data_IF_196572266262
#
_entry.id   IF_196572266262
#
_cell.length_a   1.000
_cell.length_b   1.000
_cell.length_c   1.000
_cell.angle_alpha   90.00
_cell.angle_beta   90.00
_cell.angle_gamma   90.00
#
_symmetry.space_group_name_H-M   'P 1'
#
loop_
_entity.id
_entity.type
_entity.pdbx_description
1 polymer ?
#
# COMPACT_ATOMS: atom_id res chain seq x y z
N UNK A 1 -1.88 3.47 -13.31
CA UNK A 1 -2.96 4.54 -13.93
C UNK A 1 -4.15 4.26 -13.83
N UNK A 2 -4.83 2.70 -14.30
CA UNK A 2 -6.12 2.48 -13.66
C UNK A 2 -7.01 2.72 -12.42
N UNK A 3 -5.44 2.37 -11.45
CA UNK A 3 -6.18 2.49 -9.68
C UNK A 3 -6.14 3.87 -9.36
N UNK A 4 -5.54 4.37 -10.01
CA UNK A 4 -5.05 6.15 -9.69
C UNK A 4 -6.67 6.94 -10.38
N UNK A 5 -7.24 6.29 -11.45
CA UNK A 5 -7.85 6.85 -11.99
C UNK A 5 -9.34 6.50 -11.03
N UNK A 6 -9.45 5.38 -10.54
CA UNK A 6 -10.52 4.68 -10.06
C UNK A 6 -10.75 5.99 -8.40
N UNK A 7 -9.78 5.97 -8.13
CA UNK A 7 -9.90 6.75 -6.77
C UNK A 7 -10.18 8.27 -6.90
N UNK A 8 -9.54 8.69 -8.37
CA UNK A 8 -9.49 9.90 -8.94
C UNK A 8 -11.46 9.81 -9.08
N UNK A 9 -11.72 8.97 -9.68
CA UNK A 9 -13.16 8.82 -9.98
C UNK A 9 -14.07 8.79 -8.27
N UNK A 10 -13.59 8.20 -6.94
CA UNK A 10 -14.29 8.65 -6.26
C UNK A 10 -13.96 9.67 -5.02
N UNK A 11 -13.58 10.99 -6.00
CA UNK A 11 -13.63 12.21 -5.58
C UNK A 11 -12.38 13.08 -5.13
N UNK A 12 -11.19 11.74 -4.97
CA UNK A 12 -9.48 12.25 -4.68
C UNK A 12 -8.92 12.86 -5.13
N UNK A 13 -8.15 14.12 -5.01
CA UNK A 13 -7.39 14.42 -5.92
C UNK A 13 -6.05 13.69 -5.76
N UNK A 14 -5.51 12.95 -6.73
CA UNK A 14 -4.72 11.80 -7.03
C UNK A 14 -3.05 11.87 -7.48
N UNK A 15 -2.24 11.39 -6.75
CA UNK A 15 -0.64 11.25 -7.28
C UNK A 15 -0.25 10.22 -7.53
N UNK A 16 0.35 9.73 -8.58
CA UNK A 16 1.47 8.90 -8.52
C UNK A 16 2.83 9.07 -8.78
N UNK A 17 3.66 8.89 -7.72
CA UNK A 17 5.17 9.13 -7.87
C UNK A 17 5.50 8.50 -8.83
N UNK A 18 6.63 8.93 -10.03
CA UNK A 18 7.49 8.20 -10.49
C UNK A 18 8.60 8.09 -9.39
N UNK A 19 8.43 7.49 -8.14
CA UNK A 19 10.11 6.29 -7.62
C UNK A 19 11.10 5.85 -8.38
N UNK A 20 10.62 5.06 -9.50
CA UNK A 20 12.02 4.52 -9.99
C UNK A 20 12.11 5.04 -11.84
N UNK A 21 11.77 6.64 -11.68
CA UNK A 21 12.75 7.15 -12.76
C UNK A 21 12.66 6.69 -13.80
N UNK A 22 11.68 6.08 -14.83
CA UNK A 22 11.98 5.39 -15.86
C UNK A 22 12.30 3.93 -15.64
N UNK A 23 12.63 3.39 -14.84
CA UNK A 23 12.80 2.69 -14.31
C UNK A 23 12.48 0.90 -13.57
N UNK A 24 11.21 1.20 -14.36
CA UNK A 24 9.99 0.18 -13.56
C UNK A 24 10.60 -1.24 -14.14
N UNK A 25 10.26 -2.07 -12.86
CA UNK A 25 10.46 -3.71 -12.71
C UNK A 25 9.46 -4.04 -13.83
N UNK A 26 9.95 -5.16 -14.97
CA UNK A 26 9.60 -5.65 -15.80
C UNK A 26 9.42 -7.29 -15.79
N UNK A 27 8.73 -8.13 -15.27
CA UNK A 27 8.47 -9.42 -15.08
C UNK A 27 8.79 -10.55 -15.51
N UNK A 28 8.52 -10.09 -17.65
CA UNK A 28 8.70 -11.17 -18.72
C UNK A 28 10.15 -10.88 -19.38
N UNK A 29 11.12 -10.47 -18.41
CA UNK A 29 12.57 -10.21 -18.59
C UNK A 29 13.03 -10.72 -18.02
N UNK A 30 13.43 -12.09 -18.51
CA UNK A 30 14.41 -13.10 -17.83
C UNK A 30 16.14 -12.59 -17.78
N UNK A 31 16.79 -11.53 -17.73
CA UNK A 31 17.61 -10.91 -17.58
C UNK A 31 17.68 -9.76 -16.72
N UNK A 32 16.32 -9.54 -15.91
CA UNK A 32 15.97 -8.52 -15.01
C UNK A 32 15.72 -9.57 -13.92
N UNK A 33 16.45 -9.84 -12.95
CA UNK A 33 15.93 -10.48 -11.79
C UNK A 33 15.28 -9.44 -10.72
N UNK A 34 14.68 -9.85 -9.98
CA UNK A 34 13.64 -9.09 -9.04
C UNK A 34 14.86 -8.37 -8.04
N UNK A 35 15.50 -9.54 -7.67
CA UNK A 35 16.90 -9.00 -6.63
C UNK A 35 17.63 -7.98 -6.97
N UNK A 36 18.05 -7.74 -8.19
CA UNK A 36 19.10 -7.03 -8.33
C UNK A 36 18.15 -5.39 -8.81
N UNK A 37 16.94 -5.17 -9.31
CA UNK A 37 16.31 -4.17 -9.42
C UNK A 37 16.20 -3.99 -8.28
N UNK A 38 15.20 -4.71 -6.87
CA UNK A 38 15.66 -4.46 -5.38
C UNK A 38 16.55 -3.29 -5.09
N UNK A 39 17.89 -3.87 -4.90
CA UNK A 39 19.54 -3.26 -4.86
C UNK A 39 19.71 -2.12 -5.38
N UNK A 40 19.01 -1.47 -6.51
CA UNK A 40 18.95 0.06 -7.10
C UNK A 40 17.54 0.75 -6.61
N UNK A 41 16.31 -0.25 -6.15
CA UNK A 41 15.50 0.84 -5.63
C UNK A 41 14.76 0.07 -4.56
N UNK A 42 16.04 0.92 -3.52
CA UNK A 42 15.28 0.21 -2.11
C UNK A 42 14.29 1.48 -1.31
N UNK A 43 13.59 0.82 -0.87
CA UNK A 43 12.42 1.81 -0.61
C UNK A 43 12.35 2.77 0.09
N UNK A 44 14.01 2.93 0.95
CA UNK A 44 14.27 4.09 1.77
C UNK A 44 13.93 4.99 1.08
N UNK A 45 14.73 4.82 -0.60
CA UNK A 45 14.56 6.41 -1.09
C UNK A 45 13.19 6.69 -1.31
N UNK A 46 12.25 5.85 -1.67
CA UNK A 46 11.27 6.15 -1.53
C UNK A 46 10.18 6.82 -0.52
N UNK A 47 10.64 6.77 0.55
CA UNK A 47 10.25 7.59 1.76
C UNK A 47 10.59 8.67 1.60
N UNK A 48 12.44 8.62 1.36
CA UNK A 48 12.68 10.77 0.87
C UNK A 48 11.97 11.16 0.27
N UNK A 49 12.00 10.52 -1.03
CA UNK A 49 11.39 10.97 -2.79
C UNK A 49 9.68 11.54 -2.06
N UNK A 50 9.08 10.50 -0.62
CA UNK A 50 7.57 11.08 -0.80
C UNK A 50 7.43 12.29 0.05
N UNK A 51 8.67 13.00 0.58
CA UNK A 51 8.51 13.92 2.03
C UNK A 51 8.17 15.41 1.24
N UNK A 52 8.67 15.46 0.00
CA UNK A 52 8.70 16.93 -0.68
C UNK A 52 7.22 16.67 -1.27
N UNK A 53 6.82 15.62 -2.05
CA UNK A 53 5.48 15.18 -2.23
C UNK A 53 4.30 15.67 -1.70
N UNK A 54 4.51 15.01 -0.36
CA UNK A 54 3.48 15.53 0.79
C UNK A 54 3.45 17.28 0.83
N UNK A 55 4.42 17.60 1.20
CA UNK A 55 4.61 19.14 1.33
C UNK A 55 3.97 19.73 -0.17
N UNK A 56 4.33 19.42 -0.88
CA UNK A 56 3.75 20.28 -2.20
C UNK A 56 2.68 19.90 -2.40
N UNK A 57 1.45 18.55 -1.76
CA UNK A 57 -0.03 19.00 -1.62
C UNK A 57 -0.31 19.57 -0.69
N UNK A 58 0.22 19.59 0.57
CA UNK A 58 0.00 21.00 1.56
C UNK A 58 -0.04 21.86 0.94
N UNK A 59 0.93 22.27 0.43
CA UNK A 59 1.17 23.97 0.12
C UNK A 59 -0.22 24.36 -1.08
N UNK A 60 -0.86 23.11 -1.91
CA UNK A 60 -1.90 23.38 -2.56
C UNK A 60 -3.44 23.40 -1.52
N UNK A 61 -3.32 23.35 -0.45
CA UNK A 61 -4.15 23.73 -0.14
C UNK A 61 -4.71 22.31 0.88
N UNK A 62 -3.97 20.97 0.57
CA UNK A 62 -4.37 19.80 0.69
C UNK A 62 -4.17 19.60 1.85
N UNK A 63 -5.50 19.31 3.23
CA UNK A 63 -5.39 19.15 4.35
C UNK A 63 -5.65 17.71 5.27
N UNK A 64 -5.71 17.17 4.56
CA UNK A 64 -6.02 15.67 4.39
C UNK A 64 -5.51 14.66 3.66
N UNK A 65 -4.60 14.06 3.94
CA UNK A 65 -3.43 12.91 2.89
C UNK A 65 -3.60 11.52 3.34
N UNK A 66 -3.96 10.91 2.06
CA UNK A 66 -4.13 9.27 2.40
C UNK A 66 -2.56 8.49 1.55
N UNK A 67 -2.29 7.47 1.93
CA UNK A 67 -1.36 6.98 1.42
C UNK A 67 -1.68 5.47 0.81
N UNK A 68 -1.72 5.05 -0.29
CA UNK A 68 -1.49 3.74 -0.69
C UNK A 68 -0.91 3.09 -1.16
N UNK A 69 -0.37 1.68 -0.78
CA UNK A 69 0.81 1.16 -0.42
C UNK A 69 0.71 -0.41 -1.49
N UNK A 70 1.57 -0.56 -2.50
CA UNK A 70 1.19 -1.45 -3.62
C UNK A 70 2.65 -2.12 -3.43
N UNK A 71 2.88 -4.02 -3.53
CA UNK A 71 4.01 -4.33 -3.02
C UNK A 71 5.27 -3.62 -2.63
N UNK A 72 6.14 -3.00 -3.13
CA UNK A 72 7.73 -2.24 -3.15
C UNK A 72 6.82 -1.09 -2.16
N UNK A 73 6.15 -0.49 -2.70
CA UNK A 73 5.67 0.93 -1.73
C UNK A 73 5.11 0.70 -0.51
N UNK A 74 4.64 -0.89 -0.43
CA UNK A 74 3.81 -0.85 1.17
C UNK A 74 5.10 -0.28 2.39
N UNK A 75 6.46 -0.90 1.88
CA UNK A 75 7.49 -0.23 2.82
C UNK A 75 7.48 1.56 2.80
N UNK A 76 7.27 1.48 1.90
CA UNK A 76 7.07 3.56 1.59
C UNK A 76 5.56 3.83 3.12
N UNK A 77 5.12 3.40 2.45
CA UNK A 77 3.40 3.78 2.83
C UNK A 77 3.66 3.65 4.29
N UNK A 78 3.83 2.13 5.45
CA UNK A 78 4.15 1.95 6.48
C UNK A 78 4.85 2.82 7.20
N UNK A 79 6.31 3.60 6.40
CA UNK A 79 6.76 4.68 7.43
C UNK A 79 6.01 5.82 7.38
N UNK A 80 5.13 6.36 6.31
CA UNK A 80 4.79 7.92 6.10
C UNK A 80 4.06 7.86 7.20
N UNK A 81 3.22 6.24 8.17
CA UNK A 81 2.27 6.42 8.97
C UNK A 81 2.82 6.86 10.62
N UNK A 82 4.39 6.72 10.47
CA UNK A 82 5.28 7.17 11.43
C UNK A 82 4.83 8.72 11.94
N UNK A 83 4.49 9.27 11.12
CA UNK A 83 4.54 11.25 11.34
C UNK A 83 3.00 11.54 10.95
N UNK A 84 2.32 12.59 11.51
CA UNK A 84 1.04 13.27 11.50
C UNK A 84 1.35 13.52 9.87
N UNK A 85 1.80 13.53 9.38
CA UNK A 85 1.69 14.12 7.55
C UNK A 85 0.59 12.96 6.52
N UNK A 86 0.05 11.28 7.35
CA UNK A 86 -0.65 10.86 6.46
C UNK A 86 -1.74 11.09 7.54
N UNK A 87 -2.85 11.04 6.81
CA UNK A 87 -3.91 10.45 7.84
C UNK A 87 -4.42 9.47 7.99
N UNK A 88 -4.61 8.69 7.30
CA UNK A 88 -5.16 6.94 6.71
C UNK A 88 -3.70 6.23 5.92
N UNK A 89 -3.62 5.14 6.13
CA UNK A 89 -2.68 4.13 4.72
C UNK A 89 -3.97 3.15 4.70
N UNK A 90 -3.54 2.23 3.83
CA UNK A 90 -4.16 1.72 3.26
C UNK A 90 -2.62 0.45 2.08
N UNK A 91 -2.44 -0.66 2.98
CA UNK A 91 -1.47 -1.46 2.15
C UNK A 91 -2.03 -2.50 1.66
N UNK A 92 -1.82 -2.97 0.26
CA UNK A 92 -1.92 -4.15 -0.73
C UNK A 92 -1.15 -4.86 -1.06
N UNK A 93 -1.38 -6.33 -0.79
CA UNK A 93 -0.31 -7.31 -1.07
C UNK A 93 1.70 -6.56 -0.58
N UNK A 94 1.56 -5.89 0.64
CA UNK A 94 3.12 -5.32 0.79
C UNK A 94 4.10 -5.92 0.72
N UNK A 95 5.55 -5.55 0.52
CA UNK A 95 6.96 -6.88 0.56
C UNK A 95 7.30 -5.34 1.39
N UNK A 96 8.58 -6.34 2.15
CA UNK A 96 9.47 -5.32 3.06
C UNK A 96 9.05 -4.84 4.48
N UNK A 97 8.11 -5.35 4.55
CA UNK A 97 7.22 -4.71 5.60
C UNK A 97 7.85 -5.41 6.92
N UNK A 98 7.75 -5.07 8.24
CA UNK A 98 8.30 -6.11 9.21
C UNK A 98 7.52 -5.80 10.63
N UNK A 99 7.25 -6.69 11.75
CA UNK A 99 6.91 -6.09 12.89
C UNK A 99 7.14 -4.89 13.14
N UNK A 100 8.45 -4.80 13.52
CA UNK A 100 9.08 -3.50 13.93
C UNK A 100 8.33 -2.01 13.49
N UNK A 101 8.38 -2.34 11.85
CA UNK A 101 7.82 -1.09 11.24
C UNK A 101 6.44 -0.88 11.76
N UNK A 102 5.31 -1.66 12.28
CA UNK A 102 4.31 -1.44 12.84
C UNK A 102 4.23 -1.10 13.87
N UNK A 103 5.42 -0.65 15.14
CA UNK A 103 5.60 -0.50 16.09
C UNK A 103 6.02 1.72 16.07
N UNK A 104 6.16 1.91 15.05
CA UNK A 104 6.12 3.45 14.50
C UNK A 104 4.62 3.74 14.42
N UNK A 105 3.97 2.70 13.77
CA UNK A 105 2.58 3.13 13.20
C UNK A 105 2.17 4.10 14.36
N UNK A 106 1.00 5.39 13.58
CA UNK A 106 0.42 5.95 14.36
C UNK A 106 -0.74 6.67 14.07
N UNK A 107 -0.98 6.36 12.84
CA UNK A 107 -2.20 6.47 12.25
C UNK A 107 -2.75 4.89 11.00
N UNK A 108 -4.67 5.37 11.27
CA UNK A 108 -5.25 4.27 11.18
C UNK A 108 -4.94 3.47 9.87
N UNK A 109 -4.26 2.59 9.46
CA UNK A 109 -4.13 1.59 8.94
C UNK A 109 -4.44 0.57 8.42
N UNK A 110 -4.89 -0.18 7.26
CA UNK A 110 -5.28 -1.44 6.78
C UNK A 110 -4.72 -2.32 6.28
N UNK A 111 -4.27 -3.66 5.54
CA UNK A 111 -3.43 -4.13 5.58
C UNK A 111 -4.37 -5.80 4.73
N UNK A 112 -4.22 -5.14 3.64
CA UNK A 112 -5.12 -5.86 2.59
C UNK A 112 -4.39 -7.13 2.12
N UNK A 113 -3.85 -8.57 2.26
CA UNK A 113 -2.95 -9.68 2.07
C UNK A 113 -3.30 -10.70 1.19
N UNK A 114 -2.86 -11.41 0.70
CA UNK A 114 -3.14 -12.94 -0.09
C UNK A 114 -2.82 -14.04 0.74
N UNK A 115 -3.96 -14.73 0.59
CA UNK A 115 -3.43 -16.24 1.59
C UNK A 115 -2.74 -17.41 0.89
N UNK A 116 -2.42 -16.82 -0.37
CA UNK A 116 -0.99 -17.40 -1.57
C UNK A 116 -0.12 -16.69 -1.55
N UNK A 117 0.51 -15.75 -0.89
CA UNK A 117 0.88 -14.37 -0.80
C UNK A 117 2.59 -14.73 -0.11
N UNK A 118 3.33 -14.96 -0.35
CA UNK A 118 4.97 -15.63 0.67
C UNK A 118 5.59 -14.01 1.05
N UNK A 119 5.42 -12.96 0.44
CA UNK A 119 6.14 -11.96 0.79
C UNK A 119 5.22 -10.94 2.16
N UNK A 120 3.80 -10.75 1.90
CA UNK A 120 3.08 -10.99 3.08
C UNK A 120 2.12 -12.19 3.47
N UNK A 121 3.03 -13.00 4.51
CA UNK A 121 2.04 -13.90 4.66
C UNK A 121 1.28 -13.54 5.42
N UNK A 122 -0.05 -14.63 5.36
CA UNK A 122 -0.64 -14.96 6.54
C UNK A 122 -0.26 -14.59 7.73
N UNK A 123 0.82 -15.70 8.09
CA UNK A 123 1.25 -15.67 9.83
C UNK A 123 1.88 -14.31 9.78
N UNK A 124 2.50 -13.24 8.74
CA UNK A 124 2.93 -12.37 9.02
C UNK A 124 2.49 -11.26 9.32
N UNK A 125 1.05 -10.96 8.28
CA UNK A 125 0.04 -10.13 8.43
C UNK A 125 -1.10 -10.50 9.81
N UNK A 126 -1.13 -11.36 10.76
CA UNK A 126 -1.48 -11.66 11.51
C UNK A 126 -0.69 -11.15 12.91
N UNK A 127 0.80 -11.56 12.63
CA UNK A 127 1.38 -11.06 13.87
C UNK A 127 1.58 -9.23 13.61
N UNK A 128 1.13 -8.50 12.44
CA UNK A 128 0.75 -6.87 12.19
C UNK A 128 -0.56 -6.93 13.04
N UNK A 129 -1.64 -7.62 12.63
CA UNK A 129 -2.64 -7.65 13.23
C UNK A 129 -2.86 -7.72 15.03
N UNK A 130 -1.82 -8.17 15.29
CA UNK A 130 -1.38 -8.67 17.07
C UNK A 130 -0.91 -6.97 17.50
N UNK A 131 0.03 -6.63 16.84
CA UNK A 131 0.94 -5.91 17.11
C UNK A 131 0.05 -4.25 17.35
N UNK A 132 -0.83 -4.15 16.13
CA UNK A 132 -1.68 -3.45 15.63
C UNK A 132 -2.61 -2.92 17.49
N UNK A 133 -3.35 -4.46 17.33
CA UNK A 133 -4.64 -4.07 18.12
C UNK A 133 -3.96 -4.09 19.65
N UNK A 134 -2.83 -4.19 20.41
CA UNK A 134 -1.99 -3.46 21.46
C UNK A 134 -1.37 -2.03 21.35
N UNK A 135 -2.03 -1.48 20.55
CA UNK A 135 -2.14 -0.05 19.89
C UNK A 135 -3.65 0.58 19.86
N UNK A 136 -4.65 -0.07 20.27
CA UNK A 136 -5.97 0.48 20.49
C UNK A 136 -6.43 1.39 21.79
N UNK A 137 -6.70 1.87 21.97
CA UNK A 137 -8.00 3.16 20.53
C UNK A 137 -7.68 3.63 19.54
N UNK A 138 -5.72 3.97 20.14
CA UNK A 138 -5.08 5.30 19.49
C UNK A 138 -5.23 5.08 17.85
N UNK A 139 -4.83 3.54 17.56
CA UNK A 139 -4.64 3.17 15.85
C UNK A 139 -5.75 2.29 15.47
N UNK A 140 -6.39 3.17 15.15
CA UNK A 140 -7.67 2.20 14.58
C UNK A 140 -7.09 1.14 13.31
N UNK A 141 -7.19 -0.14 13.42
CA UNK A 141 -6.42 -1.20 12.21
C UNK A 141 -7.36 -2.19 11.83
N UNK A 142 -7.01 -2.65 10.22
CA UNK A 142 -7.89 -3.69 9.59
C UNK A 142 -6.85 -4.93 8.87
N UNK A 143 -7.22 -5.69 9.04
CA UNK A 143 -6.41 -6.77 8.72
C UNK A 143 -7.32 -7.69 8.00
N UNK A 144 -6.96 -7.67 6.20
CA UNK A 144 -7.69 -8.68 5.79
C UNK A 144 -6.87 -9.64 5.02
N UNK A 145 -7.48 -10.69 5.00
CA UNK A 145 -6.52 -11.95 3.91
C UNK A 145 -8.01 -12.47 3.22
N UNK A 146 -7.31 -12.31 2.28
CA UNK A 146 -8.55 -12.35 0.52
C UNK A 146 -8.13 -14.57 0.22
N UNK A 147 -9.07 -14.99 0.12
CA UNK A 147 -8.93 -16.29 0.07
C UNK A 147 -8.07 -16.53 -1.29
N UNK A 148 -7.27 -17.51 -1.75
CA UNK A 148 -6.58 -18.03 -3.08
C UNK A 148 -5.64 -16.63 -3.55
N UNK A 149 -6.14 -14.99 -2.53
CA UNK A 149 -5.11 -14.53 -3.45
C UNK A 149 -3.71 -14.69 -3.69
N UNK A 150 -2.38 -14.35 -4.42
CA UNK A 150 -1.63 -14.32 -4.67
C UNK A 150 -0.57 -12.63 -4.63
N UNK A 151 0.43 -12.84 -4.18
CA UNK A 151 1.02 -11.45 -4.35
C UNK A 151 0.69 -10.49 -5.60
N UNK A 152 0.56 -9.18 -6.01
CA UNK A 152 -0.29 -8.31 -6.68
C UNK A 152 -1.17 -8.64 -7.39
N UNK A 153 -2.31 -9.50 -6.95
CA UNK A 153 -3.58 -9.78 -7.25
C UNK A 153 -4.36 -8.41 -7.79
N UNK A 154 -3.82 -7.22 -6.94
CA UNK A 154 -4.76 -6.29 -6.97
C UNK A 154 -4.48 -5.16 -7.88
N UNK A 155 -3.42 -5.51 -9.18
CA UNK A 155 -2.61 -5.01 -9.50
C UNK A 155 -2.49 -5.58 -11.11
N UNK A 156 -2.29 -6.92 -10.93
CA UNK A 156 -2.26 -8.02 -12.20
C UNK A 156 -3.10 -8.73 -11.75
N UNK A 157 -3.70 -9.68 -12.58
CA UNK A 157 -4.92 -10.56 -12.75
C UNK A 157 -5.14 -10.66 -14.11
N UNK A 158 -6.29 -11.56 -14.42
CA UNK A 158 -6.48 -12.01 -15.85
C UNK A 158 -7.73 -11.67 -15.57
N UNK A 159 -8.13 -10.57 -16.68
CA UNK A 159 -9.29 -10.32 -16.59
C UNK A 159 -10.57 -10.53 -17.21
N UNK A 160 -10.12 -11.68 -18.05
CA UNK A 160 -10.94 -12.91 -18.25
C UNK A 160 -11.50 -13.79 -16.85
N UNK A 161 -10.67 -13.92 -15.85
CA UNK A 161 -11.27 -14.38 -14.89
C UNK A 161 -11.74 -13.93 -13.67
N UNK A 162 -13.39 -14.04 -13.99
CA UNK A 162 -14.30 -13.71 -13.22
C UNK A 162 -13.99 -13.14 -11.33
N UNK A 163 -13.81 -14.63 -11.09
CA UNK A 163 -13.04 -14.47 -9.97
C UNK A 163 -12.12 -13.86 -8.81
N UNK A 164 -11.16 -13.50 -10.22
CA UNK A 164 -9.57 -12.54 -10.00
C UNK A 164 -10.10 -11.26 -9.91
N UNK A 165 -10.67 -10.75 -11.02
CA UNK A 165 -11.56 -9.15 -10.64
C UNK A 165 -12.39 -8.52 -10.10
N UNK A 166 -13.32 -9.71 -9.27
CA UNK A 166 -14.23 -9.63 -8.53
C UNK A 166 -13.05 -9.48 -6.93
N UNK A 167 -12.38 -9.93 -6.75
CA UNK A 167 -10.95 -10.41 -5.76
C UNK A 167 -10.46 -8.89 -5.85
N UNK A 168 -9.97 -8.19 -6.92
CA UNK A 168 -9.22 -7.37 -7.07
C UNK A 168 -10.34 -6.10 -7.12
N UNK A 169 -11.67 -5.91 -7.80
CA UNK A 169 -12.59 -5.09 -7.15
C UNK A 169 -12.44 -4.70 -6.11
N UNK A 170 -12.86 -6.13 -4.97
CA UNK A 170 -13.37 -5.78 -3.18
C UNK A 170 -12.22 -5.33 -2.97
N UNK A 171 -10.97 -5.81 -3.16
CA UNK A 171 -9.79 -4.72 -2.52
C UNK A 171 -9.71 -3.33 -2.58
N UNK A 172 -10.15 -2.90 -3.81
CA UNK A 172 -10.14 -1.49 -4.18
C UNK A 172 -11.35 -0.89 -3.17
N UNK A 173 -12.63 -1.36 -3.24
CA UNK A 173 -13.51 -0.99 -2.33
C UNK A 173 -13.13 -1.30 -0.95
N UNK A 174 -12.75 -1.65 -1.00
CA UNK A 174 -11.64 -2.12 0.89
C UNK A 174 -10.96 -0.48 0.89
N UNK A 175 -10.36 -0.68 0.15
CA UNK A 175 -9.39 0.47 0.13
C UNK A 175 -10.16 2.17 0.25
N UNK A 176 -11.18 1.95 -0.37
CA UNK A 176 -11.47 3.38 -1.04
C UNK A 176 -12.60 3.79 0.57
N UNK A 177 -13.37 2.72 1.13
CA UNK A 177 -14.07 2.65 2.21
C UNK A 177 -13.12 3.30 3.44
N UNK A 178 -11.79 2.68 3.45
CA UNK A 178 -10.82 3.17 4.71
C UNK A 178 -10.95 4.38 4.10
N UNK A 179 -10.57 5.05 3.44
CA UNK A 179 -9.74 6.27 2.85
C UNK A 179 -11.46 7.48 2.76
N UNK A 180 -12.54 6.55 2.76
CA UNK A 180 -13.61 7.53 3.18
C UNK A 180 -14.41 7.71 4.48
N UNK A 181 -13.50 6.62 5.65
CA UNK A 181 -13.69 7.06 6.85
C UNK A 181 -12.75 7.79 7.64
N UNK A 182 -11.36 8.22 6.93
CA UNK A 182 -10.90 8.75 8.40
C UNK A 182 -10.01 10.09 6.99
N UNK A 183 -10.52 10.28 5.72
CA UNK A 183 -10.29 11.14 5.08
C UNK A 183 -11.28 12.03 4.34
N UNK A 184 -12.77 11.85 4.97
CA UNK A 184 -13.32 12.81 4.38
C UNK A 184 -13.98 13.07 5.96
#
# INVERSE_FOLDING_TARGET
RQIADKVGAAGYYTLVPNYFKGDPFVSNDPKKLLKDWFKRHLPEKGIDDAKPLIQALKSKGITKIGAAGFCWGGKVTVDLTKTPDVQAAVLLHPTGVTVQDIEGVKVPISFLGGQNDSSASPSLLKQFESALKAKRPEVHSFVKIFPGAKHGWTTKYNDTDTAAVNRAAEAHKDLLNWFDMYLK
#
